data_IF_149757335366
#
_entry.id   IF_149757335366
#
_cell.length_a   1.000
_cell.length_b   1.000
_cell.length_c   1.000
_cell.angle_alpha   90.00
_cell.angle_beta   90.00
_cell.angle_gamma   90.00
#
_symmetry.space_group_name_H-M   'P 1'
#
loop_
_entity.id
_entity.type
_entity.pdbx_description
1 polymer ?
#
# COMPACT_ATOMS: atom_id res chain seq x y z
N UNK A 1 -6.53 -19.29 8.18
CA UNK A 1 -7.42 -18.46 9.22
C UNK A 1 -7.68 -16.75 8.77
N UNK A 2 -8.97 -16.36 8.57
CA UNK A 2 -9.60 -15.45 7.29
C UNK A 2 -9.06 -14.18 7.80
N UNK A 3 -8.04 -13.22 7.31
CA UNK A 3 -7.51 -12.19 7.61
C UNK A 3 -8.96 -10.66 7.91
N UNK A 4 -9.98 -11.15 7.07
CA UNK A 4 -11.00 -9.73 6.29
C UNK A 4 -11.88 -9.69 7.96
N UNK A 5 -12.15 -10.52 8.57
CA UNK A 5 -12.72 -9.74 9.76
C UNK A 5 -12.20 -8.98 10.65
N UNK A 6 -10.65 -9.37 11.11
CA UNK A 6 -9.66 -8.65 11.68
C UNK A 6 -9.26 -7.07 11.13
N UNK A 7 -9.33 -7.37 9.69
CA UNK A 7 -8.81 -5.80 9.08
C UNK A 7 -9.95 -4.79 8.78
N UNK A 8 -11.00 -5.80 9.03
CA UNK A 8 -12.31 -4.91 9.09
C UNK A 8 -12.99 -3.98 10.10
N UNK A 9 -12.82 -4.90 11.36
CA UNK A 9 -12.83 -4.30 12.68
C UNK A 9 -11.84 -3.59 13.51
N UNK A 10 -10.48 -4.18 12.77
CA UNK A 10 -9.31 -2.63 12.57
C UNK A 10 -10.03 -1.55 12.53
N UNK A 11 -10.15 -1.05 10.88
CA UNK A 11 -10.81 -0.14 10.17
C UNK A 11 -11.72 0.27 10.77
N UNK A 12 -12.93 -0.12 11.35
CA UNK A 12 -13.48 -0.09 11.49
C UNK A 12 -13.38 1.00 12.88
N UNK A 13 -12.36 0.40 14.11
CA UNK A 13 -11.76 1.22 15.40
C UNK A 13 -11.26 2.56 14.44
N UNK A 14 -10.43 2.69 13.49
CA UNK A 14 -9.72 3.67 13.16
C UNK A 14 -10.33 4.63 12.43
N UNK A 15 -12.02 4.36 11.53
CA UNK A 15 -12.87 5.60 11.31
C UNK A 15 -13.64 6.16 12.32
N UNK A 16 -13.09 5.50 13.50
CA UNK A 16 -14.17 6.32 14.95
C UNK A 16 -13.18 6.93 15.56
N UNK A 17 -11.89 6.84 15.18
CA UNK A 17 -10.58 7.74 15.84
C UNK A 17 -10.04 6.82 17.33
N UNK A 18 -10.63 5.31 17.03
CA UNK A 18 -10.01 4.59 18.53
C UNK A 18 -8.67 3.84 17.67
N UNK A 19 -7.64 4.30 17.76
CA UNK A 19 -6.21 4.07 17.44
C UNK A 19 -5.91 3.23 18.25
N UNK A 20 -6.31 3.29 19.76
CA UNK A 20 -5.57 2.18 20.56
C UNK A 20 -6.58 0.78 20.34
N UNK A 21 -7.95 1.28 20.08
CA UNK A 21 -8.50 -0.03 19.42
C UNK A 21 -8.12 -1.16 18.69
N UNK A 22 -8.00 0.35 17.19
CA UNK A 22 -7.17 -0.98 16.37
C UNK A 22 -6.03 -1.23 16.28
N UNK A 23 -5.00 -0.80 17.39
CA UNK A 23 -3.67 -1.31 17.42
C UNK A 23 -3.94 -2.65 18.26
N UNK A 24 -4.58 -2.86 18.93
CA UNK A 24 -5.17 -4.16 19.93
C UNK A 24 -5.53 -4.82 19.14
N UNK A 25 -6.27 -4.80 18.14
CA UNK A 25 -6.60 -5.73 16.87
C UNK A 25 -5.48 -6.35 15.83
N UNK A 26 -4.73 -5.39 15.68
CA UNK A 26 -3.56 -5.40 14.95
C UNK A 26 -2.67 -6.55 15.53
N UNK A 27 -2.45 -6.41 17.13
CA UNK A 27 -1.57 -6.81 17.55
C UNK A 27 -2.04 -8.31 18.20
N UNK A 28 -3.21 -8.41 17.76
CA UNK A 28 -3.89 -10.18 17.98
C UNK A 28 -3.63 -10.70 17.14
N UNK A 29 -3.39 -9.90 15.34
CA UNK A 29 -3.31 -10.44 14.39
C UNK A 29 -1.93 -11.03 14.24
N UNK A 30 -1.15 -10.27 14.27
CA UNK A 30 0.05 -10.39 14.57
C UNK A 30 0.41 -11.80 15.87
N UNK A 31 0.02 -11.67 16.87
CA UNK A 31 0.15 -12.89 17.70
C UNK A 31 -0.79 -13.83 17.68
N UNK A 32 -1.60 -14.57 16.37
CA UNK A 32 -2.23 -15.25 15.67
C UNK A 32 -1.65 -15.86 14.39
N UNK A 33 -0.29 -15.08 14.04
CA UNK A 33 0.07 -15.08 13.17
C UNK A 33 -0.72 -15.13 11.60
N UNK A 34 -1.93 -13.86 11.81
CA UNK A 34 -3.04 -13.46 10.87
C UNK A 34 -2.12 -12.37 9.87
N UNK A 35 -2.04 -12.51 9.01
CA UNK A 35 -1.50 -11.72 8.19
C UNK A 35 -2.45 -10.81 7.01
N UNK A 36 -2.87 -9.54 6.88
CA UNK A 36 -3.60 -9.34 5.59
C UNK A 36 -2.92 -9.96 4.86
N UNK A 37 -3.62 -10.62 3.73
CA UNK A 37 -2.99 -10.76 2.54
C UNK A 37 -3.18 -9.28 1.50
N UNK A 38 -1.55 -9.11 0.87
CA UNK A 38 -1.31 -8.32 0.22
C UNK A 38 -2.28 -7.75 -0.91
N UNK A 39 -2.65 -6.42 -0.77
CA UNK A 39 -3.07 -5.96 -2.23
C UNK A 39 -2.13 -6.43 -3.67
N UNK A 40 -3.13 -6.73 -4.39
CA UNK A 40 -2.65 -6.56 -6.47
C UNK A 40 -3.20 -5.70 -7.31
N UNK A 41 -2.15 -4.95 -7.83
CA UNK A 41 -3.17 -3.88 -8.43
C UNK A 41 -2.36 -4.37 -10.05
N UNK A 42 -2.67 -4.17 -11.14
CA UNK A 42 -2.39 -4.63 -11.99
C UNK A 42 -2.48 -3.49 -13.59
N UNK A 43 -1.81 -3.56 -14.47
CA UNK A 43 -2.19 -3.45 -16.11
C UNK A 43 -1.82 -3.90 -17.06
N UNK A 44 -2.34 -3.65 -18.28
CA UNK A 44 -2.35 -4.71 -19.81
C UNK A 44 -1.81 -2.99 -20.47
N UNK A 45 -0.79 -3.42 -20.82
CA UNK A 45 0.12 -3.23 -21.77
C UNK A 45 0.35 -4.18 -23.09
N UNK A 46 -0.26 -3.80 -24.38
CA UNK A 46 -0.08 -4.47 -25.52
C UNK A 46 -0.50 -5.99 -25.15
N UNK A 47 -1.81 -6.24 -24.87
CA UNK A 47 -1.83 -7.54 -24.37
C UNK A 47 -0.80 -8.42 -23.18
N UNK A 48 0.52 -7.40 -22.68
CA UNK A 48 1.06 -8.24 -21.39
C UNK A 48 0.32 -7.21 -20.14
N UNK A 49 -0.09 -8.18 -19.42
CA UNK A 49 -0.48 -8.16 -17.80
C UNK A 49 0.72 -7.74 -17.05
N UNK A 50 0.54 -6.44 -16.76
CA UNK A 50 1.61 -6.24 -15.65
C UNK A 50 1.29 -5.83 -14.35
N UNK A 51 1.76 -6.95 -13.30
CA UNK A 51 0.91 -6.86 -12.13
C UNK A 51 1.74 -6.18 -10.85
N UNK A 52 0.99 -5.50 -9.78
CA UNK A 52 2.15 -5.18 -8.98
C UNK A 52 1.34 -5.74 -7.58
N UNK A 53 2.51 -6.22 -6.80
CA UNK A 53 1.76 -6.81 -5.48
C UNK A 53 2.44 -5.84 -4.24
N UNK A 54 1.69 -5.65 -3.85
CA UNK A 54 2.01 -4.30 -2.28
C UNK A 54 2.98 -4.85 -1.36
N UNK A 55 3.94 -3.50 -1.52
CA UNK A 55 5.30 -4.05 -0.31
C UNK A 55 6.07 -5.13 -1.33
N UNK A 56 5.86 -5.41 -2.28
CA UNK A 56 6.71 -6.23 -3.11
C UNK A 56 7.45 -5.61 -4.30
N UNK A 57 9.26 -5.72 -4.29
CA UNK A 57 9.56 -5.56 -5.80
C UNK A 57 9.61 -5.83 -7.11
N UNK A 58 9.16 -7.47 -6.90
CA UNK A 58 9.10 -8.83 -7.56
C UNK A 58 8.81 -8.63 -9.32
N UNK A 59 8.40 -7.67 -9.26
CA UNK A 59 8.25 -7.08 -11.26
C UNK A 59 9.93 -7.23 -11.84
N UNK A 60 9.44 -7.55 -12.91
CA UNK A 60 11.07 -7.78 -13.70
C UNK A 60 11.55 -6.82 -13.91
N UNK A 61 10.85 -5.54 -14.09
CA UNK A 61 11.13 -4.45 -14.00
C UNK A 61 11.02 -3.38 -13.20
N UNK A 62 10.93 -3.52 -12.08
CA UNK A 62 10.73 -3.09 -10.77
C UNK A 62 12.16 -1.67 -10.43
N UNK A 63 13.08 -2.25 -11.08
CA UNK A 63 14.09 -1.06 -10.62
C UNK A 63 14.46 0.41 -11.49
N UNK A 64 13.66 -0.08 -12.83
CA UNK A 64 13.22 1.27 -13.95
C UNK A 64 11.87 1.81 -13.33
N UNK A 65 10.93 0.86 -13.15
CA UNK A 65 9.82 1.57 -12.56
C UNK A 65 10.09 2.94 -11.59
N UNK A 66 10.35 1.98 -10.44
CA UNK A 66 11.42 3.15 -9.37
C UNK A 66 11.94 4.35 -9.72
N UNK A 67 13.03 3.99 -10.75
CA UNK A 67 13.88 5.19 -11.06
C UNK A 67 12.82 6.40 -11.97
N UNK A 68 11.59 5.80 -12.50
CA UNK A 68 10.53 6.69 -12.85
C UNK A 68 9.95 7.37 -12.15
N UNK A 69 9.25 6.72 -11.00
CA UNK A 69 9.06 7.41 -9.96
C UNK A 69 9.59 8.38 -8.89
N UNK A 70 10.86 8.37 -9.33
CA UNK A 70 11.58 9.25 -8.25
C UNK A 70 11.75 10.34 -8.99
N UNK A 71 11.80 10.29 -10.54
CA UNK A 71 12.37 11.61 -11.16
C UNK A 71 11.04 12.61 -11.24
N UNK A 72 9.34 11.47 -11.21
CA UNK A 72 8.12 12.06 -11.29
C UNK A 72 8.34 12.33 -9.99
N UNK A 73 8.54 12.21 -8.80
CA UNK A 73 8.37 13.03 -7.56
C UNK A 73 8.99 14.32 -7.49
N UNK A 74 10.52 14.12 -7.89
CA UNK A 74 11.21 15.36 -7.80
C UNK A 74 10.35 16.16 -8.79
N UNK A 75 9.91 16.26 -9.62
CA UNK A 75 8.81 17.18 -10.70
C UNK A 75 7.53 17.70 -10.08
N UNK A 76 6.93 16.46 -9.18
CA UNK A 76 5.90 17.29 -8.52
C UNK A 76 6.24 17.86 -7.27
N UNK A 77 7.04 17.92 -6.73
CA UNK A 77 7.93 18.96 -5.41
C UNK A 77 8.50 20.34 -6.41
N UNK A 78 8.62 20.35 -7.07
CA UNK A 78 9.09 21.57 -7.58
C UNK A 78 7.92 22.53 -8.34
N UNK A 79 7.09 21.47 -8.97
CA UNK A 79 6.01 21.97 -9.32
C UNK A 79 5.27 22.69 -8.03
N UNK A 80 5.00 21.77 -6.93
CA UNK A 80 4.22 22.44 -5.76
C UNK A 80 5.03 23.41 -4.96
N UNK A 81 6.45 23.34 -5.51
CA UNK A 81 7.33 24.56 -4.68
C UNK A 81 7.12 26.38 -5.95
N UNK A 82 7.03 26.03 -7.23
CA UNK A 82 6.35 26.62 -7.70
C UNK A 82 5.29 28.02 -7.39
N UNK A 83 4.19 26.94 -7.06
CA UNK A 83 2.88 27.35 -6.43
C UNK A 83 2.66 28.28 -5.24
N UNK A 84 3.88 27.89 -4.33
CA UNK A 84 3.60 28.67 -3.10
C UNK A 84 4.88 29.61 -2.85
N UNK A 85 5.20 30.38 -4.14
CA UNK A 85 5.81 32.02 -4.53
C UNK A 85 4.66 32.91 -4.57
#
# INVERSE_FOLDING_TARGET
MDSAGYVQLSNLHSMHGEWESAERVRSLMEKKGVKKDAGWSWIEIRNEVNAFHASNESHPKAEMIYQVLNELFGIMKDEVNAYKL
#
